data_IF_139803057767
#
_entry.id   IF_139803057767
#
_cell.length_a   1.000
_cell.length_b   1.000
_cell.length_c   1.000
_cell.angle_alpha   90.00
_cell.angle_beta   90.00
_cell.angle_gamma   90.00
#
_symmetry.space_group_name_H-M   'P 1'
#
loop_
_entity.id
_entity.type
_entity.pdbx_description
1 polymer ?
#
# COMPACT_ATOMS: atom_id res chain seq x y z
N UNK A 1 -14.22 3.77 20.79
CA UNK A 1 -14.70 4.69 21.69
C UNK A 1 -14.85 6.24 20.48
N UNK A 2 -13.79 6.40 19.70
CA UNK A 2 -13.81 7.47 18.80
C UNK A 2 -15.10 7.29 17.96
N UNK A 3 -15.57 6.27 17.46
CA UNK A 3 -17.04 6.04 16.66
C UNK A 3 -18.38 7.22 17.36
N UNK A 4 -18.00 7.07 18.63
CA UNK A 4 -19.16 7.43 19.41
C UNK A 4 -18.97 8.71 19.72
N UNK A 5 -17.76 9.48 19.78
CA UNK A 5 -17.59 10.80 20.30
C UNK A 5 -16.45 11.27 19.99
N UNK A 6 -15.86 10.84 18.77
CA UNK A 6 -14.82 12.00 17.67
C UNK A 6 -14.97 12.75 16.56
N UNK A 7 -16.48 12.57 16.53
CA UNK A 7 -17.36 13.04 15.68
C UNK A 7 -17.00 13.36 14.04
N UNK A 8 -16.69 12.15 13.32
CA UNK A 8 -16.16 11.77 12.17
C UNK A 8 -14.87 12.63 11.96
N UNK A 9 -13.76 12.80 12.79
CA UNK A 9 -12.29 13.26 12.43
C UNK A 9 -11.85 12.07 12.21
N UNK A 10 -10.98 12.38 10.87
CA UNK A 10 -10.17 11.24 11.11
C UNK A 10 -9.03 10.90 11.31
N UNK A 11 -8.53 8.85 11.32
CA UNK A 11 -8.00 8.90 12.33
C UNK A 11 -6.95 8.45 11.38
N UNK A 12 -5.63 7.92 11.82
CA UNK A 12 -4.19 7.51 11.41
C UNK A 12 -4.04 6.10 12.04
N UNK A 13 -3.47 4.74 11.13
CA UNK A 13 -3.24 3.63 11.55
C UNK A 13 -2.78 3.59 12.84
N UNK A 14 -2.00 4.42 13.55
CA UNK A 14 -1.72 4.88 14.66
C UNK A 14 -2.07 5.21 15.63
N UNK A 15 -2.98 6.31 15.88
CA UNK A 15 -3.92 6.52 16.76
C UNK A 15 -4.85 5.05 16.88
N UNK A 16 -5.18 3.89 15.98
CA UNK A 16 -5.70 3.26 16.43
C UNK A 16 -5.22 2.28 16.50
N UNK A 17 -3.49 2.27 16.71
CA UNK A 17 -2.77 0.78 16.72
C UNK A 17 -2.31 0.02 15.99
N UNK A 18 -2.12 -0.03 15.17
CA UNK A 18 -2.11 -0.77 14.10
C UNK A 18 -1.20 -0.76 12.87
N UNK A 19 -0.32 0.32 13.26
CA UNK A 19 0.49 1.10 11.99
C UNK A 19 1.40 -0.23 11.35
N UNK A 20 2.33 -0.38 13.13
CA UNK A 20 3.30 -1.41 12.47
C UNK A 20 3.04 -2.88 12.10
N UNK A 21 1.36 -3.24 12.35
CA UNK A 21 0.91 -4.54 11.78
C UNK A 21 0.82 -4.29 10.17
N UNK A 22 0.03 -3.25 9.86
CA UNK A 22 -0.47 -2.94 8.23
C UNK A 22 0.85 -3.15 7.54
N UNK A 23 2.14 -2.41 7.75
CA UNK A 23 3.24 -2.53 7.20
C UNK A 23 3.83 -3.91 7.09
N UNK A 24 3.64 -4.64 8.60
CA UNK A 24 4.01 -6.39 7.70
C UNK A 24 3.16 -6.40 7.43
N UNK A 25 1.96 -6.66 7.27
CA UNK A 25 0.93 -7.50 6.22
C UNK A 25 1.30 -7.02 4.94
N UNK A 26 2.32 -5.99 4.60
CA UNK A 26 2.26 -5.31 2.93
C UNK A 26 3.68 -5.85 2.76
N UNK A 27 4.72 -6.35 3.82
CA UNK A 27 5.57 -7.27 3.25
C UNK A 27 5.58 -8.63 3.48
N UNK A 28 4.84 -9.56 3.99
CA UNK A 28 4.64 -10.36 4.42
C UNK A 28 4.23 -11.33 3.75
N UNK A 29 5.03 -12.35 3.26
CA UNK A 29 4.44 -13.62 2.26
C UNK A 29 3.01 -14.22 2.62
N UNK A 30 1.95 -14.13 1.41
CA UNK A 30 1.23 -14.48 1.37
C UNK A 30 -0.41 -13.99 2.29
N UNK A 31 -0.13 -12.78 2.42
CA UNK A 31 -0.67 -11.82 3.35
C UNK A 31 -1.51 -11.02 2.40
N UNK A 32 -2.58 -10.33 2.29
CA UNK A 32 -3.46 -9.49 1.81
C UNK A 32 -4.02 -10.11 0.73
N UNK A 33 -4.66 -11.28 0.54
CA UNK A 33 -5.06 -11.89 -0.88
C UNK A 33 -3.94 -12.79 -1.83
N UNK A 34 -2.47 -12.43 -1.31
CA UNK A 34 -1.24 -12.96 -1.97
C UNK A 34 -1.42 -14.32 -1.76
N UNK A 35 -0.88 -15.44 -3.07
CA UNK A 35 -0.70 -17.02 -2.37
C UNK A 35 0.78 -17.42 -3.16
N UNK A 36 1.04 -18.49 -3.02
CA UNK A 36 2.47 -18.88 -3.37
C UNK A 36 3.98 -18.11 -3.07
N UNK A 37 4.28 -17.63 -2.09
CA UNK A 37 5.15 -16.86 -1.06
C UNK A 37 4.93 -15.18 -1.90
N UNK A 38 4.23 -14.89 -2.34
CA UNK A 38 4.00 -13.80 -3.28
C UNK A 38 3.64 -12.48 -1.88
N UNK A 39 3.79 -11.25 -1.74
CA UNK A 39 3.79 -9.86 -1.08
C UNK A 39 3.42 -8.95 -2.38
N UNK A 40 2.77 -8.01 -1.36
CA UNK A 40 2.60 -6.49 -1.92
C UNK A 40 3.83 -5.71 -2.71
N UNK A 41 4.91 -6.12 -1.75
CA UNK A 41 5.70 -5.20 -1.57
C UNK A 41 6.79 -5.98 -2.60
N UNK A 42 6.92 -7.30 -2.89
CA UNK A 42 8.07 -7.93 -3.61
C UNK A 42 7.18 -7.67 -5.43
N UNK A 43 5.86 -8.11 -5.06
CA UNK A 43 5.11 -8.19 -6.42
C UNK A 43 5.10 -6.67 -6.91
N UNK A 44 5.38 -5.24 -5.98
CA UNK A 44 5.65 -4.28 -6.41
C UNK A 44 6.87 -3.79 -7.12
N UNK A 45 8.09 -4.54 -6.37
CA UNK A 45 9.37 -4.43 -6.48
C UNK A 45 9.72 -5.36 -8.08
N UNK A 46 9.11 -5.92 -8.35
CA UNK A 46 9.59 -6.83 -9.45
C UNK A 46 8.46 -5.87 -10.56
N UNK A 47 7.27 -5.44 -10.32
CA UNK A 47 6.84 -4.87 -11.46
C UNK A 47 7.61 -3.14 -11.67
N UNK A 48 8.27 -2.51 -10.96
CA UNK A 48 9.32 -1.96 -10.82
C UNK A 48 10.68 -2.14 -12.16
N UNK A 49 10.99 -3.23 -11.71
CA UNK A 49 12.04 -3.58 -12.59
C UNK A 49 11.69 -4.03 -13.98
N UNK A 50 10.50 -4.97 -13.74
CA UNK A 50 10.19 -5.71 -15.77
C UNK A 50 9.18 -5.04 -16.18
N UNK A 51 8.87 -4.14 -15.91
CA UNK A 51 7.30 -3.34 -16.26
C UNK A 51 7.80 -2.00 -16.36
N UNK A 52 8.45 -1.28 -15.66
CA UNK A 52 8.49 0.35 -15.59
C UNK A 52 7.46 0.95 -14.70
N UNK A 53 6.53 0.64 -13.90
CA UNK A 53 5.72 0.70 -13.42
C UNK A 53 6.31 1.50 -11.96
N UNK A 54 6.26 2.95 -11.89
CA UNK A 54 6.31 3.69 -10.88
C UNK A 54 5.71 3.47 -9.49
N UNK A 55 4.27 3.32 -9.97
CA UNK A 55 3.08 3.59 -8.60
C UNK A 55 2.21 2.83 -9.10
N UNK A 56 1.35 1.90 -8.05
CA UNK A 56 -0.07 1.09 -8.00
C UNK A 56 -1.34 1.53 -7.10
N UNK A 57 -2.37 1.54 -7.01
CA UNK A 57 -3.13 1.41 -6.52
C UNK A 57 -3.71 0.53 -6.54
N UNK A 58 -4.31 -0.42 -5.65
CA UNK A 58 -5.36 -1.34 -5.11
C UNK A 58 -6.32 -1.03 -4.22
N UNK A 59 -7.39 -2.58 -4.17
CA UNK A 59 -7.83 -2.31 -2.57
C UNK A 59 -7.28 -3.65 -2.48
N UNK A 60 -7.13 -4.13 -0.93
CA UNK A 60 -6.94 -4.82 -0.49
C UNK A 60 -7.83 -5.28 0.97
N UNK A 61 -7.81 -6.69 1.53
CA UNK A 61 -8.61 -6.63 2.63
C UNK A 61 -7.91 -7.03 3.59
N UNK A 62 -7.65 -6.37 5.02
CA UNK A 62 -7.17 -6.45 5.88
C UNK A 62 -7.46 -7.47 7.14
N UNK A 63 -9.10 -7.44 7.08
CA UNK A 63 -9.92 -8.69 7.46
C UNK A 63 -9.55 -10.40 7.68
N UNK A 64 -9.31 -10.52 8.78
CA UNK A 64 -9.20 -12.21 8.40
C UNK A 64 -11.07 -12.62 8.80
N UNK A 65 -11.22 -12.64 7.63
CA UNK A 65 -12.40 -13.33 7.85
C UNK A 65 -11.89 -15.14 7.41
N UNK A 66 -12.31 -15.28 8.38
CA UNK A 66 -12.35 -17.18 8.72
C UNK A 66 -14.00 -17.62 8.34
N UNK A 67 -13.98 -18.07 7.40
CA UNK A 67 -15.10 -19.27 6.93
C UNK A 67 -17.01 -18.60 7.09
N UNK A 68 -16.64 -17.29 6.95
CA UNK A 68 -18.22 -16.22 7.27
C UNK A 68 -18.22 -16.71 9.40
N UNK A 69 -17.83 -16.84 9.96
CA UNK A 69 -17.89 -16.84 11.29
C UNK A 69 -16.94 -15.62 12.00
N UNK A 70 -17.94 -14.45 12.28
CA UNK A 70 -16.67 -13.77 13.29
C UNK A 70 -16.36 -14.51 14.92
N UNK A 71 -15.24 -15.34 14.60
CA UNK A 71 -15.00 -15.33 16.06
C UNK A 71 -14.95 -14.10 16.97
N UNK A 72 -15.10 -14.16 18.27
CA UNK A 72 -14.64 -13.69 19.24
C UNK A 72 -13.47 -13.30 19.52
N UNK A 73 -12.71 -14.15 19.09
CA UNK A 73 -10.83 -13.93 19.06
C UNK A 73 -10.63 -12.33 17.65
N UNK A 74 -11.55 -12.47 16.87
CA UNK A 74 -11.33 -11.57 15.66
C UNK A 74 -11.52 -9.79 16.53
N UNK A 75 -12.47 -9.27 17.72
CA UNK A 75 -12.57 -8.50 18.02
C UNK A 75 -11.13 -8.42 19.20
N UNK A 76 -10.54 -9.20 19.24
CA UNK A 76 -8.97 -8.45 20.25
C UNK A 76 -7.44 -8.28 19.02
N UNK A 77 -7.98 -8.04 18.05
CA UNK A 77 -6.77 -7.83 16.56
C UNK A 77 -7.84 -6.71 16.14
N UNK A 78 -7.15 -5.75 16.47
CA UNK A 78 -7.68 -4.05 16.21
C UNK A 78 -7.37 -4.05 14.82
N UNK A 79 -7.29 -4.83 14.11
CA UNK A 79 -7.28 -4.96 12.31
C UNK A 79 -8.37 -5.56 11.80
N UNK A 80 -9.76 -5.80 12.67
CA UNK A 80 -10.95 -6.01 12.82
C UNK A 80 -11.61 -4.33 12.33
N UNK A 81 -11.11 -3.26 12.60
CA UNK A 81 -11.40 -1.97 12.25
C UNK A 81 -10.89 -1.36 10.87
N UNK A 82 -10.13 -2.27 10.46
CA UNK A 82 -9.99 -2.33 8.94
C UNK A 82 -10.75 -2.80 8.01
N UNK A 83 -11.80 -2.93 7.06
CA UNK A 83 -12.31 -4.10 6.47
C UNK A 83 -11.33 -4.04 4.80
N UNK A 84 -11.67 -3.78 3.67
CA UNK A 84 -11.32 -3.24 3.05
C UNK A 84 -10.41 -1.94 2.28
N UNK A 85 -9.20 -1.43 2.50
CA UNK A 85 -8.94 -0.31 2.09
C UNK A 85 -8.13 -0.20 1.12
N UNK A 86 -7.76 0.90 0.92
CA UNK A 86 -6.85 1.21 -0.69
C UNK A 86 -5.33 1.65 -0.35
N UNK A 87 -4.69 0.63 -0.60
CA UNK A 87 -3.47 1.00 -0.42
C UNK A 87 -2.96 1.23 -1.91
N UNK A 88 -1.95 2.39 -1.75
CA UNK A 88 -1.03 2.82 -2.83
C UNK A 88 0.07 2.68 -2.42
N UNK A 89 1.45 3.30 -3.51
CA UNK A 89 2.47 3.10 -3.16
C UNK A 89 3.26 3.63 -4.50
N UNK A 90 3.97 4.82 -4.60
CA UNK A 90 5.03 5.33 -5.05
C UNK A 90 6.55 5.54 -4.97
N UNK A 91 7.10 4.39 -6.54
CA UNK A 91 8.63 4.39 -5.99
C UNK A 91 9.67 5.31 -6.52
N UNK A 92 10.27 5.56 -6.01
CA UNK A 92 11.85 6.72 -6.01
C UNK A 92 12.78 6.09 -6.05
N UNK A 93 13.60 5.95 -6.93
CA UNK A 93 14.73 5.29 -7.01
C UNK A 93 15.85 5.39 -8.30
N UNK A 94 16.96 4.51 -8.70
CA UNK A 94 17.76 3.65 -9.50
C UNK A 94 18.13 2.54 -9.28
N UNK A 95 18.80 1.97 -10.07
CA UNK A 95 19.89 1.28 -9.92
C UNK A 95 21.21 1.78 -9.99
N UNK A 96 21.74 1.07 -9.24
CA UNK A 96 23.47 1.26 -8.34
C UNK A 96 23.79 -0.09 -9.00
N UNK A 97 25.57 0.24 -9.22
CA UNK A 97 26.85 -0.96 -9.28
C UNK A 97 27.59 -0.59 -8.01
N UNK A 98 27.37 -1.17 -7.09
CA UNK A 98 28.48 -1.07 -6.04
C UNK A 98 29.17 -2.73 -5.68
N UNK A 99 30.39 -2.37 -5.99
CA UNK A 99 31.76 -3.75 -5.81
C UNK A 99 30.80 -4.77 -6.79
N UNK A 100 30.79 -4.66 -8.32
CA UNK A 100 30.30 -5.70 -9.07
C UNK A 100 28.73 -6.39 -8.60
N UNK A 101 28.41 -5.77 -7.28
CA UNK A 101 26.52 -5.87 -7.23
C UNK A 101 26.22 -5.00 -7.53
N UNK A 102 24.99 -5.51 -8.30
CA UNK A 102 23.88 -4.73 -8.97
C UNK A 102 22.69 -4.66 -7.74
N UNK A 103 22.22 -3.16 -7.59
CA UNK A 103 21.15 -2.88 -6.40
C UNK A 103 20.23 -2.08 -7.25
N UNK A 104 19.00 -1.94 -6.64
CA UNK A 104 17.54 -1.42 -6.62
C UNK A 104 17.62 -0.49 -5.67
N UNK A 105 18.23 0.89 -5.63
CA UNK A 105 18.08 1.86 -4.19
C UNK A 105 17.23 3.01 -4.33
N UNK A 106 16.29 3.33 -3.27
CA UNK A 106 15.54 4.30 -3.34
C UNK A 106 14.60 4.41 -2.24
N UNK A 107 13.45 4.73 -2.46
CA UNK A 107 12.10 4.55 -1.23
C UNK A 107 11.05 4.29 -1.94
N UNK A 108 10.00 3.74 -1.12
CA UNK A 108 8.49 3.54 -1.55
C UNK A 108 8.11 4.73 -0.46
N UNK A 109 7.15 5.53 -1.08
CA UNK A 109 5.93 6.06 -0.05
C UNK A 109 4.58 5.66 -0.37
N UNK A 110 4.28 5.45 0.69
CA UNK A 110 2.81 4.99 0.57
C UNK A 110 1.84 5.48 1.06
N UNK A 111 0.69 5.44 0.77
CA UNK A 111 -0.67 5.90 0.94
C UNK A 111 -1.68 5.00 1.50
N UNK A 112 -2.21 4.84 2.68
CA UNK A 112 -3.46 3.95 3.06
C UNK A 112 -4.49 5.13 3.26
N UNK A 113 -5.88 4.41 2.72
CA UNK A 113 -7.41 4.88 3.11
C UNK A 113 -8.54 4.35 2.98
N UNK A 114 -9.07 3.81 4.36
CA UNK A 114 -9.90 3.28 4.43
C UNK A 114 -11.45 3.95 5.05
N UNK A 115 -12.44 3.79 4.75
CA UNK A 115 -13.51 4.45 5.65
C UNK A 115 -14.05 3.53 6.62
N UNK A 116 -14.32 3.68 7.63
CA UNK A 116 -14.49 3.18 8.70
C UNK A 116 -16.65 3.40 9.01
N UNK A 117 -17.23 2.22 8.48
CA UNK A 117 -18.50 3.04 8.22
C UNK A 117 -19.15 2.50 9.77
N UNK A 118 -18.84 1.12 10.29
CA UNK A 118 -20.14 1.06 11.21
C UNK A 118 -19.36 -0.21 11.92
N UNK A 119 -19.63 -0.78 13.25
CA UNK A 119 -18.85 -2.15 14.06
C UNK A 119 -20.37 -3.07 13.80
N UNK A 120 -21.33 -2.73 13.55
CA UNK A 120 -22.45 -3.55 13.13
C UNK A 120 -22.27 -4.30 11.97
N UNK A 121 -21.98 -3.24 10.67
CA UNK A 121 -21.36 -4.17 9.59
C UNK A 121 -20.62 -5.66 9.40
N UNK A 122 -20.29 -5.88 10.50
CA UNK A 122 -19.73 -7.20 10.97
C UNK A 122 -20.48 -7.97 10.98
N UNK A 123 -22.09 -7.96 11.42
CA UNK A 123 -22.72 -8.82 11.96
C UNK A 123 -23.98 -9.35 11.02
N UNK A 124 -23.86 -8.60 9.91
CA UNK A 124 -24.60 -9.14 9.09
C UNK A 124 -26.39 -9.50 9.18
N UNK A 125 -26.79 -8.98 10.40
CA UNK A 125 -28.70 -9.53 10.52
C UNK A 125 -29.47 -8.03 9.78
N UNK A 126 -28.88 -7.24 8.77
CA UNK A 126 -29.95 -6.28 8.18
C UNK A 126 -28.91 -6.12 6.59
N UNK A 127 -29.43 -5.97 5.78
CA UNK A 127 -28.64 -5.49 4.20
C UNK A 127 -29.00 -3.89 4.02
N UNK A 128 -29.33 -2.86 5.39
CA UNK A 128 -29.35 -1.71 5.27
C UNK A 128 -28.23 -1.15 6.00
N UNK A 129 -27.40 -0.49 5.51
CA UNK A 129 -26.53 0.38 6.75
C UNK A 129 -26.69 0.87 7.76
N UNK A 130 -27.34 0.68 8.58
CA UNK A 130 -27.31 0.38 10.06
C UNK A 130 -26.48 1.49 10.84
N UNK A 131 -26.61 2.64 11.04
CA UNK A 131 -25.77 3.60 12.27
C UNK A 131 -26.42 4.19 12.58
N UNK A 132 -26.47 3.80 13.74
CA UNK A 132 -27.86 3.89 14.56
C UNK A 132 -27.07 5.48 15.84
N UNK A 133 -25.96 5.00 15.54
CA UNK A 133 -25.61 6.05 17.20
C UNK A 133 -24.17 6.69 16.74
N UNK A 134 -23.17 6.67 15.67
CA UNK A 134 -22.22 7.38 15.19
C UNK A 134 -21.65 7.82 13.91
N UNK A 135 -20.71 8.21 14.11
CA UNK A 135 -20.18 9.43 12.86
C UNK A 135 -18.85 8.33 11.97
N UNK A 136 -19.03 7.78 11.07
CA UNK A 136 -18.11 7.52 10.30
C UNK A 136 -16.97 8.16 10.25
N UNK A 137 -15.87 7.68 10.15
CA UNK A 137 -14.65 8.57 9.92
C UNK A 137 -13.42 7.84 8.96
N UNK A 138 -12.69 8.79 8.33
CA UNK A 138 -11.39 7.74 7.04
C UNK A 138 -10.57 7.56 8.39
N UNK A 139 -9.64 6.61 8.14
CA UNK A 139 -8.60 6.01 8.07
C UNK A 139 -7.44 6.48 7.23
N UNK A 140 -6.55 7.23 7.41
CA UNK A 140 -5.76 7.67 6.64
C UNK A 140 -4.52 7.85 7.51
N UNK A 141 -3.30 7.19 6.14
CA UNK A 141 -1.86 7.27 6.93
C UNK A 141 -0.76 7.01 5.42
N UNK A 142 0.74 7.59 5.63
CA UNK A 142 1.20 7.70 5.31
C UNK A 142 2.76 7.26 5.51
N UNK A 143 3.16 6.24 5.34
CA UNK A 143 4.51 6.19 5.49
C UNK A 143 5.65 5.28 4.10
N UNK A 144 6.98 5.87 4.39
CA UNK A 144 7.76 5.75 3.61
C UNK A 144 8.69 4.29 4.04
N UNK A 145 9.25 3.74 2.79
CA UNK A 145 10.15 2.52 2.77
C UNK A 145 11.34 2.73 2.24
N UNK A 146 12.73 2.49 2.86
CA UNK A 146 13.48 2.75 2.37
C UNK A 146 14.23 1.68 1.75
N UNK A 147 14.50 1.68 0.24
CA UNK A 147 14.87 0.08 -0.10
C UNK A 147 16.22 0.09 -0.51
N UNK A 148 16.72 -1.25 -0.48
CA UNK A 148 18.30 -1.43 -1.22
C UNK A 148 17.81 -2.83 -1.64
N UNK A 149 17.83 -3.28 -2.68
CA UNK A 149 17.40 -4.86 -2.97
C UNK A 149 18.46 -5.23 -4.00
N UNK A 150 19.13 -6.40 -3.82
CA UNK A 150 20.06 -6.76 -4.49
C UNK A 150 19.25 -7.61 -5.93
N UNK A 151 19.64 -7.00 -7.42
CA UNK A 151 19.27 -7.42 -8.53
C UNK A 151 20.24 -8.01 -9.35
N UNK A 152 19.89 -8.60 -10.06
CA UNK A 152 21.02 -9.22 -11.67
C UNK A 152 20.86 -8.26 -12.24
N UNK A 153 22.64 -8.09 -12.93
CA UNK A 153 22.88 -7.24 -14.15
C UNK A 153 21.91 -7.38 -14.90
N UNK A 154 20.78 -8.04 -15.30
CA UNK A 154 20.10 -7.91 -16.92
C UNK A 154 18.63 -7.28 -16.13
N UNK A 155 18.30 -7.29 -14.75
CA UNK A 155 17.00 -6.58 -13.85
C UNK A 155 17.88 -4.95 -14.31
N UNK A 156 19.17 -4.75 -13.90
CA UNK A 156 19.67 -3.23 -13.67
C UNK A 156 20.00 -2.87 -14.61
N UNK A 157 19.93 -3.49 -16.22
CA UNK A 157 20.46 -2.86 -17.28
C UNK A 157 18.62 -2.79 -17.50
N UNK A 158 17.28 -3.91 -17.63
CA UNK A 158 16.13 -3.58 -18.16
C UNK A 158 15.56 -2.09 -17.46
N UNK A 159 15.67 -2.03 -16.61
CA UNK A 159 15.24 -1.09 -15.55
C UNK A 159 16.20 0.39 -16.13
N UNK A 160 17.31 0.37 -16.28
CA UNK A 160 17.83 1.77 -17.33
C UNK A 160 17.27 1.83 -18.63
N UNK A 161 17.04 0.57 -19.39
CA UNK A 161 16.51 1.16 -20.49
C UNK A 161 14.95 1.63 -20.72
N UNK A 162 13.98 1.25 -19.55
CA UNK A 162 12.99 1.47 -19.72
C UNK A 162 13.08 2.80 -19.08
N UNK A 163 13.76 3.58 -18.44
CA UNK A 163 13.61 4.85 -17.40
C UNK A 163 14.09 6.02 -18.27
N UNK A 164 15.24 5.03 -19.56
CA UNK A 164 15.56 6.42 -20.55
C UNK A 164 14.50 6.27 -21.53
N UNK A 165 13.40 5.42 -21.83
CA UNK A 165 12.52 6.03 -22.69
C UNK A 165 11.52 6.90 -22.38
N UNK A 166 11.24 6.72 -20.97
CA UNK A 166 10.19 7.75 -20.43
C UNK A 166 10.41 8.81 -19.95
N UNK A 167 12.30 9.57 -20.69
CA UNK A 167 12.69 10.79 -20.65
C UNK A 167 11.96 11.57 -21.50
N UNK A 168 10.81 12.44 -21.54
CA UNK A 168 10.95 13.19 -22.83
C UNK A 168 11.98 14.27 -23.75
N UNK A 169 12.03 13.64 -25.13
CA UNK A 169 13.39 14.57 -25.83
C UNK A 169 13.08 15.77 -25.19
N UNK A 170 14.48 16.67 -25.07
CA UNK A 170 15.07 17.94 -25.06
C UNK A 170 14.16 18.53 -26.15
N UNK A 171 13.03 19.50 -26.18
CA UNK A 171 12.41 20.33 -27.04
C UNK A 171 14.10 21.21 -27.07
N UNK A 172 14.23 21.49 -28.84
CA UNK A 172 15.05 22.32 -29.09
C UNK A 172 14.71 23.58 -29.24
N UNK A 173 14.72 24.39 -28.62
CA UNK A 173 14.72 25.84 -28.34
C UNK A 173 15.13 26.20 -29.58
N UNK A 174 14.25 26.67 -30.90
CA UNK A 174 14.62 27.59 -31.90
C UNK A 174 15.00 28.75 -31.43
N UNK A 175 16.28 28.93 -30.95
CA UNK A 175 16.41 30.76 -31.01
C UNK A 175 16.51 30.78 -32.57
N UNK A 176 15.67 31.90 -32.81
CA UNK A 176 15.66 32.72 -34.02
C UNK A 176 15.63 33.84 -33.68
N UNK A 177 16.80 33.96 -34.12
CA UNK A 177 17.44 35.60 -34.17
C UNK A 177 16.54 36.02 -35.33
N UNK A 178 15.90 37.54 -34.90
CA UNK A 178 15.43 38.85 -35.76
C UNK A 178 16.06 40.14 -34.87
#
# INVERSE_FOLDING_TARGET
MHYWCGRGEPMTLSEIGVKERVISLVQEPNQLGKKGGHSVYKDFITQILKQNVTSFKNSYTFRSVWDGVVDIEVINDPLWAIGSATLSGKFFGRTINENGKYYLKGRIDYEFYDEFSDPYDILNFTQEKWDPNGNPFDIIDKWSIEIKESITKEEAFLYRALVRRSKPKPTKSSNNHE
#
